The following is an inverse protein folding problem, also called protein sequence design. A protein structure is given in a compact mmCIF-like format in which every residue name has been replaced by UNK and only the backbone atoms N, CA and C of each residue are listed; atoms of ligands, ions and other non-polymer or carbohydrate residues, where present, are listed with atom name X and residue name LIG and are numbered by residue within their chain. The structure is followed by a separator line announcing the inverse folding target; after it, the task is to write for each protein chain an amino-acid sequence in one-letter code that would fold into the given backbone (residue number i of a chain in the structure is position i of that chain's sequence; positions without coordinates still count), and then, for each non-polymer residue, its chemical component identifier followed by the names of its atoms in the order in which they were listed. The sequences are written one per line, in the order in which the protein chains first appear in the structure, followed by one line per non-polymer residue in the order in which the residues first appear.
data_IF_532044893945
#
_entry.id   IF_532044893945
#
_cell.length_a   1.000
_cell.length_b   1.000
_cell.length_c   1.000
_cell.angle_alpha   90.00
_cell.angle_beta   90.00
_cell.angle_gamma   90.00
#
_symmetry.space_group_name_H-M   'P 1'
#
loop_
_entity.id
_entity.type
_entity.pdbx_description
1 polymer ?
#
# COMPACT_ATOMS: atom_id res chain seq x y z
N UNK A 1 4.45 -13.32 7.17
CA UNK A 1 4.99 -12.36 7.85
C UNK A 1 5.58 -11.23 6.63
N UNK A 2 6.01 -10.22 6.83
CA UNK A 2 5.99 -9.06 6.28
C UNK A 2 7.72 -8.92 5.93
N UNK A 3 8.17 -8.86 4.71
CA UNK A 3 9.49 -9.02 4.60
C UNK A 3 10.40 -8.08 5.40
N UNK A 4 11.60 -8.48 5.33
CA UNK A 4 12.78 -7.59 5.86
C UNK A 4 12.89 -6.15 5.16
N UNK A 5 13.09 -6.22 4.00
CA UNK A 5 12.84 -4.91 3.43
C UNK A 5 11.40 -4.77 2.14
N UNK A 6 10.79 -4.09 2.19
CA UNK A 6 9.76 -4.26 1.40
C UNK A 6 8.85 -2.73 1.11
N UNK A 7 8.40 -2.32 0.07
CA UNK A 7 7.53 -1.28 -0.51
C UNK A 7 6.38 -1.55 -0.76
N UNK A 8 5.44 -0.49 -0.06
CA UNK A 8 4.16 -0.80 -1.09
C UNK A 8 3.77 -0.03 -1.78
N UNK A 9 3.40 -0.04 -3.23
CA UNK A 9 3.25 0.33 -4.42
C UNK A 9 2.04 0.32 -5.07
N UNK A 10 1.33 1.88 -5.07
CA UNK A 10 0.18 1.85 -5.81
C UNK A 10 0.17 2.28 -7.42
N UNK A 11 -0.78 1.08 -8.54
CA UNK A 11 -1.08 1.17 -9.45
C UNK A 11 -2.15 1.91 -9.62
N UNK A 12 -2.10 2.77 -10.61
CA UNK A 12 -3.60 3.14 -11.16
C UNK A 12 -4.32 2.79 -12.65
N UNK A 13 -5.31 2.18 -12.92
CA UNK A 13 -5.59 2.08 -14.42
C UNK A 13 -6.99 2.94 -14.80
N UNK A 14 -7.28 3.51 -13.53
CA UNK A 14 -8.38 4.93 -13.94
C UNK A 14 -7.31 5.45 -15.56
N UNK A 15 -7.84 5.82 -16.69
CA UNK A 15 -7.95 6.78 -17.69
C UNK A 15 -7.27 8.14 -16.81
N UNK A 16 -6.90 9.05 -15.80
CA UNK A 16 -6.77 10.13 -15.26
C UNK A 16 -6.03 9.75 -13.82
N UNK A 17 -5.28 10.83 -13.91
CA UNK A 17 -4.58 10.90 -11.99
C UNK A 17 -5.38 10.52 -11.07
N UNK A 18 -4.77 10.19 -10.41
CA UNK A 18 -5.80 10.01 -8.26
C UNK A 18 -5.34 10.74 -7.86
N UNK A 19 -5.77 11.25 -6.77
CA UNK A 19 -4.65 11.41 -5.29
C UNK A 19 -4.87 10.15 -4.37
N UNK A 20 -3.87 9.92 -3.88
CA UNK A 20 -4.27 8.20 -2.94
C UNK A 20 -3.09 8.66 -1.58
N UNK A 21 -4.11 8.50 -0.74
CA UNK A 21 -3.32 8.71 0.58
C UNK A 21 -3.39 7.28 1.35
N UNK A 22 -2.13 6.09 1.52
CA UNK A 22 -2.53 5.04 2.13
C UNK A 22 -1.55 5.39 3.50
N UNK A 23 -2.16 4.58 4.55
CA UNK A 23 -1.53 4.36 6.00
C UNK A 23 -1.98 3.49 6.48
N UNK A 24 -0.79 2.77 7.24
CA UNK A 24 -0.41 1.51 7.57
C UNK A 24 -0.40 1.73 9.29
N UNK A 25 -0.74 0.71 10.24
CA UNK A 25 -0.78 0.20 11.67
C UNK A 25 -0.22 -1.16 11.63
N UNK A 26 1.18 -1.26 11.82
CA UNK A 26 1.69 -2.33 11.65
C UNK A 26 1.14 -3.31 12.72
N UNK A 27 1.32 -4.50 12.91
CA UNK A 27 0.62 -5.29 14.22
C UNK A 27 1.55 -6.95 14.16
N UNK A 28 1.62 -7.43 15.37
CA UNK A 28 2.30 -8.42 15.46
C UNK A 28 1.61 -9.40 17.36
N UNK A 29 1.71 -10.84 17.08
CA UNK A 29 2.20 -11.29 18.56
C UNK A 29 3.14 -10.79 19.36
N UNK A 30 2.09 -10.52 20.78
CA UNK A 30 3.45 -10.00 21.89
C UNK A 30 3.89 -11.74 22.31
N UNK A 31 4.68 -11.88 23.50
CA UNK A 31 5.44 -12.61 23.75
C UNK A 31 3.76 -13.88 24.70
N UNK A 32 2.66 -12.82 24.45
CA UNK A 32 1.68 -13.88 25.83
C UNK A 32 0.57 -13.96 24.65
N UNK A 33 1.05 -14.22 23.49
CA UNK A 33 0.06 -13.97 22.23
C UNK A 33 -0.91 -13.34 22.00
N UNK A 34 -0.93 -12.24 22.34
CA UNK A 34 -2.09 -11.03 21.78
C UNK A 34 -1.45 -10.49 20.82
N UNK A 35 -2.36 -9.39 20.12
CA UNK A 35 -2.60 -8.99 19.33
C UNK A 35 -1.76 -7.13 19.47
N UNK A 36 -1.07 -6.58 19.50
CA UNK A 36 -0.41 -5.36 19.16
C UNK A 36 0.17 -5.08 18.37
N UNK A 37 -0.14 -3.36 18.20
CA UNK A 37 -0.11 -2.45 17.21
C UNK A 37 1.09 -1.22 17.33
N UNK A 38 1.81 -1.35 16.18
CA UNK A 38 2.55 -0.09 16.06
C UNK A 38 2.15 0.95 15.76
N UNK A 39 2.92 2.31 16.01
CA UNK A 39 2.39 3.33 15.12
C UNK A 39 2.23 3.66 14.05
N UNK A 40 1.04 4.36 13.89
CA UNK A 40 0.37 4.50 12.50
C UNK A 40 1.73 5.65 11.78
N UNK A 41 2.16 5.01 10.25
CA UNK A 41 2.80 5.87 9.52
C UNK A 41 2.06 5.84 8.06
N UNK A 42 1.78 6.80 7.37
CA UNK A 42 1.88 7.09 6.38
C UNK A 42 2.81 6.81 5.43
N UNK A 43 2.51 5.70 4.56
CA UNK A 43 3.39 4.94 3.72
C UNK A 43 3.20 5.74 2.13
N UNK A 44 1.92 6.15 1.76
CA UNK A 44 1.83 6.58 0.50
C UNK A 44 1.08 8.05 0.97
N UNK A 45 1.80 8.86 -0.06
CA UNK A 45 0.84 10.26 -0.11
C UNK A 45 1.25 10.98 -0.93
N UNK A 46 0.79 10.12 -2.37
CA UNK A 46 0.55 10.76 -3.44
C UNK A 46 -0.42 11.79 -4.25
N UNK A 47 -0.17 12.79 -4.65
CA UNK A 47 -1.43 14.11 -4.88
C UNK A 47 -1.60 14.07 -6.44
N UNK A 48 -0.56 13.06 -7.22
CA UNK A 48 -1.22 12.64 -8.59
C UNK A 48 -0.35 11.56 -9.14
N UNK A 49 -0.92 10.20 -8.73
CA UNK A 49 -0.83 9.13 -9.01
C UNK A 49 -1.36 8.59 -10.51
N UNK A 50 -0.72 9.13 -11.60
CA UNK A 50 -0.37 8.82 -12.74
C UNK A 50 -1.25 7.54 -12.95
N UNK A 51 -2.23 7.91 -14.61
CA UNK A 51 -2.75 6.76 -15.49
C UNK A 51 -1.71 6.11 -15.89
N UNK A 52 -1.04 4.78 -15.15
CA UNK A 52 0.04 3.99 -16.06
C UNK A 52 -0.20 2.79 -15.38
N UNK A 53 0.26 1.76 -16.75
CA UNK A 53 -0.39 0.44 -16.34
C UNK A 53 1.24 -0.55 -15.47
N UNK A 54 1.63 0.50 -14.70
CA UNK A 54 2.91 -0.03 -14.62
C UNK A 54 3.34 0.77 -13.08
N UNK A 55 3.28 2.01 -12.64
CA UNK A 55 3.78 2.54 -11.27
C UNK A 55 3.52 3.75 -11.42
N UNK A 56 2.84 4.16 -10.45
CA UNK A 56 2.19 5.30 -9.73
C UNK A 56 2.86 6.16 -8.56
N UNK A 57 3.22 5.10 -7.19
CA UNK A 57 4.11 5.69 -5.96
C UNK A 57 4.54 4.79 -5.12
N UNK A 58 5.58 4.73 -4.84
CA UNK A 58 6.39 3.22 -3.75
C UNK A 58 6.99 3.97 -2.60
N UNK A 59 7.07 3.34 -1.23
CA UNK A 59 7.60 3.63 0.47
C UNK A 59 8.03 2.54 0.69
N UNK A 60 9.54 2.61 0.62
CA UNK A 60 10.81 1.63 0.97
C UNK A 60 10.53 1.64 2.72
N UNK A 61 10.63 0.49 3.17
CA UNK A 61 9.96 -0.16 4.78
C UNK A 61 11.45 -0.88 5.10
N UNK A 62 11.56 -1.03 5.89
CA UNK A 62 12.59 -1.75 6.83
C UNK A 62 12.10 -2.59 7.84
N UNK A 63 11.88 -3.93 8.20
CA UNK A 63 11.25 -4.71 9.23
C UNK A 63 12.21 -5.41 10.06
N UNK A 64 13.43 -5.16 9.34
CA UNK A 64 14.43 -5.74 10.43
C UNK A 64 15.09 -5.20 10.93
N UNK A 65 14.82 -3.31 11.36
CA UNK A 65 15.47 -2.69 12.74
C UNK A 65 14.87 -3.15 13.90
N UNK A 66 15.49 -3.95 14.89
CA UNK A 66 15.86 -3.02 16.10
C UNK A 66 14.19 -4.11 17.00
N UNK A 67 13.81 -5.31 16.38
CA UNK A 67 13.04 -6.30 17.48
C UNK A 67 11.77 -6.04 17.13
N UNK A 68 10.95 -5.13 15.99
CA UNK A 68 9.48 -5.06 15.62
C UNK A 68 9.31 -5.69 14.05
N UNK A 69 9.80 -7.29 14.19
CA UNK A 69 9.53 -8.16 13.02
C UNK A 69 7.59 -8.00 13.29
N UNK A 70 7.31 -6.96 12.64
CA UNK A 70 5.38 -6.88 12.11
C UNK A 70 5.13 -7.73 11.43
N UNK A 71 4.13 -8.84 11.54
CA UNK A 71 3.61 -10.01 10.77
C UNK A 71 2.80 -9.50 9.36
N UNK A 72 2.27 -8.13 9.85
CA UNK A 72 0.73 -7.84 8.87
C UNK A 72 0.69 -6.20 9.40
N UNK A 73 -0.52 -5.68 8.54
CA UNK A 73 -0.61 -4.28 8.54
C UNK A 73 -1.97 -4.29 8.61
N UNK A 74 -2.95 -3.21 9.08
CA UNK A 74 -4.29 -2.62 9.31
C UNK A 74 -3.80 -1.27 7.90
N UNK A 75 -4.01 -1.11 6.94
CA UNK A 75 -4.27 -0.42 5.75
C UNK A 75 -5.29 0.24 6.27
N UNK A 76 -5.48 1.13 5.76
CA UNK A 76 -6.19 2.80 5.54
C UNK A 76 -5.79 3.59 4.50
N UNK A 77 -6.85 3.40 3.30
CA UNK A 77 -6.54 4.50 2.15
C UNK A 77 -7.47 5.08 1.81
N UNK A 78 -7.32 6.69 0.94
CA UNK A 78 -8.00 7.33 0.72
C UNK A 78 -7.45 7.38 -0.85
N UNK A 79 -8.60 7.48 -1.48
CA UNK A 79 -8.88 7.56 -3.14
C UNK A 79 -9.38 8.61 -3.51
N UNK A 80 -8.98 9.81 -4.52
CA UNK A 80 -10.21 10.29 -4.82
C UNK A 80 -9.83 11.04 -6.40
N UNK A 81 -10.64 10.96 -6.84
CA UNK A 81 -10.59 10.61 -8.64
C UNK A 81 -11.34 12.27 -8.63
N UNK A 82 -9.89 13.08 -9.63
CA UNK A 82 -10.14 14.24 -10.04
C UNK A 82 -11.63 14.74 -11.07
N UNK A 83 -11.89 13.74 -11.79
CA UNK A 83 -12.98 14.69 -13.40
C UNK A 83 -13.95 13.38 -13.04
N UNK A 84 -15.53 13.87 -13.16
CA UNK A 84 -16.82 13.01 -13.34
C UNK A 84 -16.85 12.23 -14.93
N UNK A 85 -15.88 12.39 -15.85
CA UNK A 85 -16.54 12.17 -16.80
C UNK A 85 -15.58 11.21 -17.39
N UNK A 86 -14.53 10.27 -16.97
CA UNK A 86 -13.20 9.69 -17.04
C UNK A 86 -13.81 7.89 -16.82
N UNK A 87 -15.21 7.62 -16.51
CA UNK A 87 -15.49 6.39 -16.45
C UNK A 87 -15.03 5.75 -15.42
N UNK A 88 -14.88 3.97 -15.30
CA UNK A 88 -14.35 3.54 -13.75
C UNK A 88 -12.93 2.83 -14.24
N UNK A 89 -12.25 2.93 -12.95
CA UNK A 89 -10.78 2.05 -12.59
C UNK A 89 -10.82 1.33 -11.77
N UNK A 90 -8.98 1.10 -11.39
CA UNK A 90 -8.93 0.68 -9.89
C UNK A 90 -7.67 1.22 -9.63
N UNK A 91 -7.54 1.49 -8.55
CA UNK A 91 -6.25 1.54 -7.32
C UNK A 91 -5.76 0.16 -6.75
N UNK A 92 -4.82 -0.36 -7.24
CA UNK A 92 -4.23 -1.58 -6.75
C UNK A 92 -3.07 -1.44 -5.68
N UNK A 93 -2.74 -1.90 -4.95
CA UNK A 93 -1.53 -1.92 -3.72
C UNK A 93 -1.12 -3.14 -4.04
N UNK A 94 0.41 -3.34 -3.34
CA UNK A 94 1.17 -4.21 -3.55
C UNK A 94 2.22 -4.22 -2.94
N UNK A 95 2.45 -5.24 -2.13
CA UNK A 95 3.43 -5.05 -1.20
C UNK A 95 4.79 -6.10 -2.16
N UNK A 96 6.29 -5.15 -2.43
CA UNK A 96 6.91 -5.61 -3.09
C UNK A 96 8.39 -6.11 -2.43
N UNK A 97 8.70 -6.67 -2.09
CA UNK A 97 10.24 -7.13 -1.42
C UNK A 97 11.68 -7.27 -2.53
N UNK A 98 12.47 -7.02 -1.11
CA UNK A 98 13.69 -6.42 -1.89
C UNK A 98 14.51 -7.49 -1.16
N UNK A 99 15.67 -8.01 -1.60
CA UNK A 99 16.75 -8.85 -1.12
C UNK A 99 18.06 -8.06 -0.88
N UNK A 100 18.53 -6.94 -0.99
CA UNK A 100 19.39 -6.18 -1.32
C UNK A 100 19.31 -5.05 -0.17
N UNK A 101 18.61 -4.74 0.74
CA UNK A 101 18.24 -3.43 1.68
C UNK A 101 17.44 -2.29 0.76
N UNK A 102 16.66 -2.73 -0.60
CA UNK A 102 15.90 -2.06 -1.24
C UNK A 102 16.50 -1.34 -2.65
N UNK A 103 17.32 -1.68 -2.54
CA UNK A 103 18.68 -1.76 -4.06
C UNK A 103 17.47 -1.99 -5.00
N UNK A 104 17.27 -3.35 -5.25
CA UNK A 104 17.00 -3.52 -6.34
C UNK A 104 15.26 -4.33 -5.72
N UNK A 105 14.47 -4.44 -6.44
CA UNK A 105 13.37 -4.95 -6.37
C UNK A 105 12.83 -5.67 -7.12
N UNK A 106 12.93 -7.10 -7.23
CA UNK A 106 12.98 -8.14 -7.93
C UNK A 106 11.17 -8.80 -8.00
N UNK A 107 10.36 -8.52 -7.35
CA UNK A 107 8.54 -8.74 -7.00
C UNK A 107 8.38 -7.70 -7.13
N UNK A 108 8.90 -6.39 -8.53
CA UNK A 108 8.62 -5.39 -8.93
C UNK A 108 7.07 -5.52 -9.75
N UNK A 109 5.90 -5.57 -10.10
CA UNK A 109 4.60 -5.59 -11.06
C UNK A 109 4.39 -7.28 -10.66
N UNK A 110 4.99 -8.12 -9.52
CA UNK A 110 4.57 -9.52 -9.15
C UNK A 110 4.43 -9.17 -7.53
N UNK A 111 4.61 -8.35 -6.85
CA UNK A 111 4.17 -8.31 -5.31
C UNK A 111 2.94 -8.67 -4.65
N UNK A 112 2.93 -9.00 -3.76
CA UNK A 112 1.77 -9.64 -2.97
C UNK A 112 0.58 -8.83 -3.30
N UNK A 113 -0.71 -9.05 -3.21
CA UNK A 113 -2.05 -8.33 -3.21
C UNK A 113 -1.72 -8.05 -2.08
N UNK A 114 -2.27 -6.66 -1.89
CA UNK A 114 -2.20 -5.80 -0.28
C UNK A 114 -3.81 -5.45 -0.44
N UNK A 115 -4.65 -4.90 -1.48
CA UNK A 115 -6.06 -4.62 -1.44
C UNK A 115 -5.75 -3.85 -3.10
N UNK A 116 -7.16 -3.25 -3.40
CA UNK A 116 -7.51 -2.42 -4.36
C UNK A 116 -8.76 -2.35 -4.43
N UNK A 117 -9.08 -0.53 -4.84
CA UNK A 117 -10.33 -0.37 -4.76
C UNK A 117 -10.63 0.18 -5.99
N UNK A 118 -12.17 -0.20 -6.36
CA UNK A 118 -12.33 0.30 -7.79
C UNK A 118 -12.66 1.99 -7.59
N UNK A 119 -12.44 2.54 -8.53
CA UNK A 119 -12.67 4.03 -8.95
C UNK A 119 -13.62 4.42 -9.88
N UNK A 120 -14.44 4.65 -9.38
CA UNK A 120 -15.79 5.35 -10.05
C UNK A 120 -15.41 6.98 -10.02
N UNK A 121 -15.99 7.73 -11.41
CA UNK A 121 -15.40 8.73 -11.24
C UNK A 121 -15.86 10.09 -10.11
N UNK A 122 -15.36 10.47 -9.84
CA UNK A 122 -15.52 11.58 -8.86
C UNK A 122 -15.40 11.01 -7.44
N UNK A 123 -15.02 9.66 -7.80
CA UNK A 123 -15.41 9.26 -6.20
C UNK A 123 -13.47 9.81 -5.37
N UNK A 124 -14.32 9.63 -3.81
CA UNK A 124 -13.27 10.54 -2.59
C UNK A 124 -13.54 9.26 -1.60
N UNK A 125 -13.52 8.20 -1.68
CA UNK A 125 -13.90 7.29 -1.14
C UNK A 125 -12.60 6.81 0.07
N UNK A 126 -13.13 6.86 1.08
CA UNK A 126 -11.69 6.95 2.25
C UNK A 126 -12.22 5.37 3.16
N UNK A 127 -11.51 4.27 3.31
CA UNK A 127 -11.57 3.25 3.87
C UNK A 127 -10.17 2.26 4.13
N UNK A 128 -10.99 1.43 5.69
CA UNK A 128 -10.04 0.53 5.99
C UNK A 128 -10.05 -0.74 4.41
N UNK A 129 -9.14 -0.72 4.25
CA UNK A 129 -8.76 -2.04 3.66
C UNK A 129 -8.32 -3.39 4.32
N UNK A 130 -9.07 -4.48 4.00
CA UNK A 130 -8.83 -5.68 4.56
C UNK A 130 -7.51 -6.00 5.11
N UNK A 131 -7.15 -6.41 6.57
CA UNK A 131 -5.71 -6.96 6.90
C UNK A 131 -4.94 -7.61 6.17
N UNK A 132 -3.82 -7.03 6.35
CA UNK A 132 -2.64 -7.94 5.09
C UNK A 132 -2.36 -8.80 6.44
N UNK A 133 -2.67 -10.09 5.99
CA UNK A 133 -2.04 -11.28 7.16
C UNK A 133 -0.71 -11.80 5.65
N UNK A 134 0.13 -12.05 6.20
CA UNK A 134 0.82 -12.86 5.66
C UNK A 134 1.97 -14.07 5.82
#
# INVERSE_FOLDING_TARGET
MLPSYWRLRASNTQNQSVTVTVKAKPWKFNSSGQIVFGSEVTLISASSLAASTGTGVSSAQNNDTSGAYWLGLHLTASYQAGAATNGTGAVVLTIEASTDAGTTWPTAGNGIFAGAHTLLAADGTTGMLRNHEV
#
